data_IF_086942645323
#
_entry.id   IF_086942645323
#
_cell.length_a   1.000
_cell.length_b   1.000
_cell.length_c   1.000
_cell.angle_alpha   90.00
_cell.angle_beta   90.00
_cell.angle_gamma   90.00
#
_symmetry.space_group_name_H-M   'P 1'
#
loop_
_entity.id
_entity.type
_entity.pdbx_description
1 polymer ?
#
# COMPACT_ATOMS: atom_id res chain seq x y z
N UNK A 1 25.47 -22.84 15.92
CA UNK A 1 24.07 -22.76 15.95
C UNK A 1 24.24 -21.28 17.25
N UNK A 2 24.12 -19.91 17.10
CA UNK A 2 24.30 -19.35 17.85
C UNK A 2 23.08 -18.47 17.87
N UNK A 3 22.21 -18.50 19.06
CA UNK A 3 20.90 -17.88 18.98
C UNK A 3 21.04 -16.84 19.21
N UNK A 4 20.85 -15.64 18.02
CA UNK A 4 20.54 -13.72 17.95
C UNK A 4 20.17 -13.50 19.13
N UNK A 5 19.99 -13.57 20.19
CA UNK A 5 18.69 -12.50 21.50
C UNK A 5 18.53 -11.23 21.08
N UNK A 6 17.67 -11.18 20.48
CA UNK A 6 16.93 -9.72 20.36
C UNK A 6 16.57 -9.22 21.71
N UNK A 7 17.34 -7.64 21.39
CA UNK A 7 17.16 -7.07 23.05
C UNK A 7 15.62 -7.23 22.93
N UNK A 8 15.26 -7.17 24.40
CA UNK A 8 13.64 -6.97 24.83
C UNK A 8 13.69 -5.30 24.58
N UNK A 9 12.36 -5.08 23.50
CA UNK A 9 12.56 -3.62 23.86
C UNK A 9 12.36 -2.56 25.14
N UNK A 10 13.47 -1.79 25.47
CA UNK A 10 14.04 -1.35 26.60
C UNK A 10 12.68 -0.05 26.26
N UNK A 11 11.36 0.08 27.44
CA UNK A 11 10.65 1.02 27.69
C UNK A 11 11.42 2.46 27.53
N UNK A 12 11.42 3.29 27.23
CA UNK A 12 12.14 4.82 26.71
C UNK A 12 12.30 5.12 28.47
N UNK A 13 11.96 4.79 29.42
CA UNK A 13 12.04 4.76 30.63
C UNK A 13 12.67 3.83 31.53
N UNK A 14 13.10 2.61 30.66
CA UNK A 14 14.38 1.80 31.14
C UNK A 14 15.14 2.30 31.85
N UNK A 15 15.62 3.28 32.89
CA UNK A 15 16.54 3.64 33.62
C UNK A 15 17.60 2.55 34.32
N UNK A 16 19.01 2.64 33.88
CA UNK A 16 19.76 1.51 34.81
C UNK A 16 19.35 1.14 36.20
N UNK A 17 19.56 -0.26 36.49
CA UNK A 17 19.12 -0.53 37.69
C UNK A 17 19.65 -0.13 38.79
N UNK A 18 20.84 0.25 38.41
CA UNK A 18 21.63 0.93 39.93
C UNK A 18 21.57 2.60 39.85
N UNK A 19 20.83 3.03 38.86
CA UNK A 19 20.22 4.81 38.81
C UNK A 19 18.72 4.51 39.37
N UNK A 20 18.04 3.79 38.47
CA UNK A 20 15.93 3.55 38.86
C UNK A 20 16.21 3.74 40.51
N UNK A 21 16.67 2.84 41.25
CA UNK A 21 16.45 2.78 42.80
C UNK A 21 16.16 4.06 43.75
N UNK A 22 17.56 4.46 42.83
CA UNK A 22 18.12 5.79 43.68
C UNK A 22 17.22 7.06 43.09
N UNK A 23 16.58 7.16 42.10
CA UNK A 23 15.73 8.44 41.85
C UNK A 23 14.63 7.79 41.69
N UNK A 24 13.46 6.55 42.03
CA UNK A 24 12.75 6.46 42.46
C UNK A 24 12.47 6.55 43.77
N UNK A 25 13.53 6.47 44.40
CA UNK A 25 13.61 6.61 45.83
C UNK A 25 13.33 8.19 46.54
N UNK A 26 14.14 8.86 45.29
CA UNK A 26 14.67 10.73 45.09
C UNK A 26 12.78 11.23 44.77
N UNK A 27 12.46 10.60 43.55
CA UNK A 27 11.03 11.09 43.56
C UNK A 27 10.10 10.26 44.81
N UNK A 28 9.78 9.32 45.25
CA UNK A 28 8.65 9.24 46.17
C UNK A 28 8.99 10.21 47.40
N UNK A 29 10.50 10.31 47.72
CA UNK A 29 10.25 11.34 48.41
C UNK A 29 10.36 12.94 48.85
N UNK A 30 10.42 13.41 47.28
CA UNK A 30 9.71 14.79 47.35
C UNK A 30 8.77 14.84 46.70
N UNK A 31 7.82 13.88 45.98
CA UNK A 31 6.62 13.98 45.38
C UNK A 31 5.66 13.62 46.81
N UNK A 32 6.05 12.78 47.82
CA UNK A 32 4.83 12.21 48.75
C UNK A 32 5.18 13.25 49.89
N UNK A 33 6.23 13.63 50.11
CA UNK A 33 6.59 14.74 51.47
C UNK A 33 5.98 16.34 51.10
N UNK A 34 6.65 16.91 49.90
CA UNK A 34 6.04 18.04 49.33
C UNK A 34 4.76 18.18 49.12
N UNK A 35 3.96 17.13 48.20
CA UNK A 35 2.73 17.58 47.93
C UNK A 35 1.82 17.35 49.12
N UNK A 36 2.19 16.39 50.10
CA UNK A 36 1.25 16.50 50.99
C UNK A 36 1.26 17.54 51.67
N UNK A 37 2.68 18.48 52.17
CA UNK A 37 2.73 19.26 53.15
C UNK A 37 1.97 20.87 52.48
N UNK A 38 2.33 20.88 51.05
CA UNK A 38 1.76 22.05 50.41
C UNK A 38 0.00 21.54 50.09
N UNK A 39 -0.40 20.85 50.15
CA UNK A 39 -2.38 20.19 50.15
C UNK A 39 -2.58 20.14 51.82
N UNK A 40 -2.05 20.29 52.44
CA UNK A 40 -2.16 20.73 54.18
C UNK A 40 -2.07 21.95 54.13
N UNK A 41 -0.68 22.72 53.81
CA UNK A 41 -0.92 24.24 53.90
C UNK A 41 -1.64 24.94 53.32
N UNK A 42 -2.61 24.91 51.89
CA UNK A 42 -3.60 25.06 51.51
C UNK A 42 -4.69 24.37 51.84
N UNK A 43 -4.76 23.47 52.47
CA UNK A 43 -6.53 23.26 53.24
C UNK A 43 -6.34 23.84 54.89
N UNK A 44 -5.58 23.69 55.31
CA UNK A 44 -5.33 24.95 56.54
C UNK A 44 -5.71 26.00 56.13
N UNK A 45 -4.73 26.69 55.12
CA UNK A 45 -5.26 27.93 54.48
C UNK A 45 -7.25 28.24 54.74
N UNK A 46 -7.75 27.59 54.14
CA UNK A 46 -8.64 27.03 53.26
C UNK A 46 -9.80 26.79 53.96
N UNK A 47 -9.61 26.53 55.24
CA UNK A 47 -10.34 26.06 56.59
C UNK A 47 -11.02 24.39 56.32
N UNK A 48 -10.18 23.79 55.22
CA UNK A 48 -11.37 22.13 55.29
C UNK A 48 -10.01 21.75 55.83
N UNK A 49 -10.86 20.73 56.52
CA UNK A 49 -10.28 19.41 57.65
C UNK A 49 -9.81 18.45 55.98
N UNK A 50 -8.62 17.91 55.97
CA UNK A 50 -8.54 17.04 54.70
C UNK A 50 -8.92 15.73 55.70
N UNK A 51 -9.74 15.29 55.51
CA UNK A 51 -10.21 13.92 55.53
C UNK A 51 -9.99 12.76 54.98
N UNK A 52 -9.09 11.86 55.48
CA UNK A 52 -8.41 10.78 54.12
C UNK A 52 -9.60 10.44 52.96
N UNK A 53 -10.84 10.59 53.18
CA UNK A 53 -11.56 10.53 51.95
C UNK A 53 -11.56 11.59 51.10
N UNK A 54 -11.75 12.68 51.80
CA UNK A 54 -11.67 13.67 50.58
C UNK A 54 -10.43 13.44 48.83
N UNK A 55 -9.10 12.71 49.81
CA UNK A 55 -7.85 12.83 48.88
C UNK A 55 -8.22 11.59 47.48
N UNK A 56 -9.39 10.76 47.37
CA UNK A 56 -9.63 10.08 46.47
C UNK A 56 -10.24 10.93 45.25
N UNK A 57 -11.38 12.26 46.04
CA UNK A 57 -12.14 12.95 44.81
C UNK A 57 -11.17 13.92 44.10
N UNK A 58 -9.97 14.40 45.01
CA UNK A 58 -9.01 15.50 44.60
C UNK A 58 -8.74 14.62 43.15
N UNK A 59 -8.13 13.31 43.25
CA UNK A 59 -6.94 12.76 42.57
C UNK A 59 -7.50 12.44 41.16
N UNK A 60 -8.71 12.29 41.30
CA UNK A 60 -9.46 12.16 39.82
C UNK A 60 -9.81 13.66 39.38
N UNK A 61 -9.85 14.91 39.59
CA UNK A 61 -10.37 16.30 39.57
C UNK A 61 -8.83 17.20 38.59
N UNK A 62 -7.79 15.89 39.16
CA UNK A 62 -6.17 16.80 39.12
C UNK A 62 -5.92 15.73 37.64
N UNK A 63 -6.50 14.96 37.60
CA UNK A 63 -6.25 13.91 35.85
C UNK A 63 -6.61 14.87 34.62
N UNK A 64 -5.83 15.42 33.67
CA UNK A 64 -6.14 16.16 32.39
C UNK A 64 -6.58 15.11 31.71
N UNK A 65 -7.46 15.11 31.13
CA UNK A 65 -7.60 13.41 29.55
C UNK A 65 -7.56 14.98 28.52
N UNK A 66 -6.49 14.88 27.93
CA UNK A 66 -6.78 15.11 26.60
C UNK A 66 -7.72 15.07 25.75
N UNK A 67 -8.07 15.84 25.60
CA UNK A 67 -9.48 15.88 24.24
C UNK A 67 -8.50 15.30 22.69
N UNK A 68 -7.56 15.44 22.11
CA UNK A 68 -6.90 14.99 21.24
C UNK A 68 -6.76 13.47 21.30
N UNK A 69 -7.32 12.50 20.45
CA UNK A 69 -7.30 10.94 20.06
C UNK A 69 -6.01 10.81 19.60
N UNK A 70 -5.15 10.28 19.89
CA UNK A 70 -3.61 10.24 18.72
C UNK A 70 -4.11 8.75 18.07
N UNK A 71 -4.50 9.24 17.23
CA UNK A 71 -4.81 8.27 16.36
C UNK A 71 -3.36 7.42 15.72
N UNK A 72 -3.69 6.03 15.02
CA UNK A 72 -2.40 4.88 14.89
C UNK A 72 -2.17 5.92 13.53
N UNK A 73 -0.92 6.04 12.86
CA UNK A 73 -1.04 6.26 11.70
C UNK A 73 -0.65 4.82 11.00
N UNK A 74 -1.80 5.13 9.95
CA UNK A 74 -2.03 3.89 8.97
C UNK A 74 -1.23 3.95 7.51
N UNK A 75 -0.63 2.98 7.44
CA UNK A 75 -0.06 3.13 5.83
C UNK A 75 -0.82 3.55 4.39
N UNK A 76 -0.41 4.12 3.75
CA UNK A 76 -0.85 4.65 2.77
C UNK A 76 -1.34 4.16 1.67
N UNK A 77 -2.28 3.91 0.86
CA UNK A 77 -3.10 3.18 -0.06
C UNK A 77 -2.43 3.36 -1.71
N UNK A 78 -1.67 2.91 -1.74
CA UNK A 78 -0.84 3.08 -2.97
C UNK A 78 -1.25 2.49 -4.42
N UNK A 79 -2.16 1.97 -4.39
CA UNK A 79 -3.09 1.48 -5.58
C UNK A 79 -3.75 2.39 -6.44
N UNK A 80 -4.43 3.25 -5.81
CA UNK A 80 -4.82 4.21 -6.29
C UNK A 80 -4.18 5.15 -7.18
N UNK A 81 -2.80 5.62 -6.93
CA UNK A 81 -1.34 6.52 -7.65
C UNK A 81 -1.21 6.11 -8.58
N UNK A 82 -0.86 4.27 -8.43
CA UNK A 82 -0.25 3.38 -9.03
C UNK A 82 -0.95 3.13 -10.61
N UNK A 83 -2.19 3.26 -10.30
CA UNK A 83 -3.02 2.39 -11.62
C UNK A 83 -4.24 3.31 -11.73
N UNK A 84 -4.42 4.14 -12.82
CA UNK A 84 -5.62 4.62 -12.97
C UNK A 84 -6.69 4.08 -12.94
N UNK A 85 -7.88 4.55 -13.29
CA UNK A 85 -9.25 3.44 -13.49
C UNK A 85 -9.15 3.38 -15.26
N UNK A 86 -10.07 1.94 -15.41
CA UNK A 86 -10.68 1.36 -16.35
C UNK A 86 -10.95 2.58 -17.29
N UNK A 87 -10.55 2.73 -18.83
CA UNK A 87 -11.46 3.55 -19.48
C UNK A 87 -13.14 3.28 -19.49
N UNK A 88 -13.42 1.70 -19.72
CA UNK A 88 -14.49 1.32 -19.34
C UNK A 88 -14.99 0.73 -17.99
N UNK A 89 -15.82 1.09 -17.16
CA UNK A 89 -16.60 0.66 -16.20
C UNK A 89 -17.68 -0.22 -16.19
N UNK A 90 -17.60 -1.29 -15.77
CA UNK A 90 -19.00 -2.18 -15.40
C UNK A 90 -19.97 -1.31 -14.84
N UNK A 91 -21.35 -1.23 -15.52
CA UNK A 91 -22.30 -0.92 -14.30
C UNK A 91 -22.32 -1.93 -13.35
N UNK A 92 -22.74 -0.53 -11.86
CA UNK A 92 -23.03 -1.29 -10.99
C UNK A 92 -23.72 -2.61 -10.41
N UNK A 93 -23.76 -3.13 -10.00
CA UNK A 93 -24.14 -4.76 -9.89
C UNK A 93 -23.62 -5.88 -11.16
N UNK A 94 -22.97 -5.59 -11.93
CA UNK A 94 -22.60 -6.47 -12.83
C UNK A 94 -21.26 -7.38 -12.57
N UNK A 95 -21.51 -9.08 -12.21
CA UNK A 95 -20.76 -9.22 -11.85
C UNK A 95 -19.55 -9.79 -12.48
N UNK A 96 -19.65 -9.47 -14.15
CA UNK A 96 -18.59 -10.48 -14.88
C UNK A 96 -18.10 -9.12 -15.68
N UNK A 97 -16.88 -8.37 -15.86
CA UNK A 97 -16.43 -7.58 -16.67
C UNK A 97 -15.98 -8.42 -18.13
N UNK A 98 -16.18 -7.89 -19.30
CA UNK A 98 -16.25 -8.43 -20.41
C UNK A 98 -15.26 -7.55 -21.23
N UNK A 99 -14.09 -7.65 -22.33
CA UNK A 99 -13.60 -6.75 -22.97
C UNK A 99 -13.45 -7.67 -24.55
N UNK A 100 -13.02 -7.05 -25.36
CA UNK A 100 -12.59 -8.00 -26.61
C UNK A 100 -11.57 -7.40 -26.90
N UNK A 101 -10.08 -7.70 -27.41
CA UNK A 101 -9.32 -7.76 -27.92
C UNK A 101 -9.27 -8.30 -29.34
N UNK A 102 -8.58 -7.25 -30.13
CA UNK A 102 -8.38 -7.20 -31.71
C UNK A 102 -6.94 -7.42 -32.40
N UNK A 103 -6.79 -8.23 -32.65
CA UNK A 103 -5.49 -8.93 -33.53
C UNK A 103 -5.70 -8.79 -34.72
N UNK A 104 -4.47 -8.32 -35.89
CA UNK A 104 -4.72 -8.32 -37.15
C UNK A 104 -3.68 -8.91 -37.59
N UNK A 105 -3.88 -9.57 -38.68
CA UNK A 105 -3.00 -10.34 -39.25
C UNK A 105 -2.96 -10.22 -40.63
N UNK A 106 -1.99 -9.18 -40.90
CA UNK A 106 -1.45 -8.57 -42.61
C UNK A 106 -0.36 -9.07 -42.51
N UNK A 107 -0.57 -9.54 -44.04
CA UNK A 107 0.33 -10.24 -44.68
C UNK A 107 -0.04 -9.71 -46.27
N UNK A 108 1.08 -8.45 -46.22
CA UNK A 108 1.73 -8.25 -48.07
C UNK A 108 2.55 -9.24 -48.75
N UNK A 109 1.84 -10.04 -50.12
CA UNK A 109 2.66 -10.12 -50.54
C UNK A 109 3.35 -10.01 -52.41
N UNK A 110 4.36 -9.46 -52.15
CA UNK A 110 4.76 -9.09 -53.56
C UNK A 110 4.81 -9.81 -54.73
N UNK A 111 3.66 -9.31 -56.06
CA UNK A 111 3.51 -10.27 -57.07
C UNK A 111 3.39 -9.70 -57.92
N UNK A 112 4.43 -10.12 -59.16
CA UNK A 112 4.24 -9.17 -60.44
C UNK A 112 2.97 -9.10 -61.47
N UNK A 113 2.81 -10.70 -61.06
CA UNK A 113 1.17 -11.09 -61.87
C UNK A 113 0.14 -10.66 -61.08
N UNK A 114 -0.35 -9.68 -61.91
CA UNK A 114 -1.72 -9.13 -61.70
C UNK A 114 -3.20 -10.30 -61.51
N UNK A 115 -3.00 -11.41 -61.72
CA UNK A 115 -3.82 -12.08 -61.55
C UNK A 115 -3.70 -13.05 -59.88
N UNK A 116 -2.98 -12.55 -59.07
CA UNK A 116 -2.62 -13.59 -58.09
C UNK A 116 -3.25 -12.65 -56.92
N UNK A 117 -4.02 -13.21 -56.44
CA UNK A 117 -5.15 -13.39 -55.50
C UNK A 117 -3.96 -12.91 -54.14
N UNK A 118 -3.68 -11.89 -53.88
CA UNK A 118 -2.72 -11.11 -52.55
C UNK A 118 -3.58 -12.25 -51.43
N UNK A 119 -2.52 -12.34 -50.23
CA UNK A 119 -2.85 -13.05 -49.01
C UNK A 119 -3.86 -11.97 -48.20
N UNK A 120 -4.97 -12.60 -47.51
CA UNK A 120 -6.03 -12.11 -47.14
C UNK A 120 -6.03 -11.58 -45.76
N UNK A 121 -5.96 -10.40 -45.00
CA UNK A 121 -6.03 -9.61 -44.15
C UNK A 121 -7.30 -10.19 -43.17
N UNK A 122 -6.69 -10.97 -41.87
CA UNK A 122 -7.76 -11.66 -41.26
C UNK A 122 -8.20 -10.80 -40.04
N UNK A 123 -8.99 -10.72 -39.32
CA UNK A 123 -9.15 -10.19 -37.94
C UNK A 123 -10.07 -11.25 -36.80
N UNK A 124 -8.57 -10.94 -35.91
CA UNK A 124 -8.78 -12.22 -35.08
C UNK A 124 -9.87 -11.34 -33.70
N UNK A 125 -11.04 -11.51 -33.36
CA UNK A 125 -11.69 -10.85 -32.01
C UNK A 125 -11.35 -12.06 -30.80
N UNK A 126 -10.76 -11.52 -30.16
CA UNK A 126 -10.60 -12.40 -28.70
C UNK A 126 -11.54 -11.95 -27.45
N UNK A 127 -12.45 -13.10 -26.89
CA UNK A 127 -13.30 -12.40 -25.63
C UNK A 127 -12.21 -12.55 -24.30
N UNK A 128 -11.99 -11.48 -23.50
CA UNK A 128 -11.76 -12.06 -22.44
C UNK A 128 -12.26 -11.38 -21.34
N UNK A 129 -12.67 -11.63 -19.73
CA UNK A 129 -13.51 -11.38 -19.11
C UNK A 129 -12.48 -11.84 -17.48
N UNK A 130 -13.26 -10.94 -16.85
CA UNK A 130 -12.80 -10.92 -15.21
C UNK A 130 -13.68 -10.57 -14.13
N UNK A 131 -13.55 -11.22 -13.15
CA UNK A 131 -15.27 -11.39 -12.21
C UNK A 131 -15.18 -9.90 -11.43
N UNK A 132 -15.99 -9.47 -11.21
CA UNK A 132 -16.62 -8.26 -10.09
C UNK A 132 -17.30 -8.66 -9.04
N UNK A 133 -16.77 -8.47 -7.59
CA UNK A 133 -17.00 -9.16 -6.48
C UNK A 133 -17.77 -8.05 -5.54
N UNK A 134 -18.41 -8.02 -5.25
CA UNK A 134 -19.16 -7.09 -4.11
C UNK A 134 -18.43 -7.22 -2.77
N UNK A 135 -18.20 -5.96 -2.38
CA UNK A 135 -17.40 -5.46 -0.92
C UNK A 135 -18.22 -5.38 0.12
N UNK A 136 -18.51 -6.00 1.24
CA UNK A 136 -19.16 -5.38 2.01
C UNK A 136 -18.69 -5.51 3.81
N UNK A 137 -18.62 -3.86 4.12
CA UNK A 137 -18.05 -3.76 5.45
C UNK A 137 -19.14 -3.28 6.43
N UNK A 138 -18.96 -3.23 7.75
CA UNK A 138 -20.08 -3.02 8.43
C UNK A 138 -19.18 -2.50 9.81
N UNK A 139 -19.89 -1.11 10.24
CA UNK A 139 -19.87 -0.72 11.53
C UNK A 139 -20.90 -1.43 12.84
N UNK A 140 -20.65 -1.42 13.73
CA UNK A 140 -21.90 -1.62 14.32
C UNK A 140 -21.25 -1.03 16.09
N UNK A 141 -22.26 -0.49 16.99
CA UNK A 141 -22.30 0.25 17.73
C UNK A 141 -23.40 0.08 19.06
N UNK A 142 -23.55 0.01 20.11
CA UNK A 142 -24.18 0.36 20.92
C UNK A 142 -24.46 1.26 22.20
N UNK A 143 -26.02 1.17 22.07
CA UNK A 143 -26.61 2.37 22.46
C UNK A 143 -25.77 2.75 23.77
N UNK A 144 -25.15 2.04 24.24
CA UNK A 144 -24.49 2.09 25.86
C UNK A 144 -23.42 2.84 25.48
N UNK A 145 -22.37 2.28 24.41
CA UNK A 145 -20.93 3.15 23.94
C UNK A 145 -21.07 4.37 23.32
N UNK A 146 -22.11 5.00 22.97
CA UNK A 146 -22.52 5.81 22.63
C UNK A 146 -22.59 6.91 23.70
N UNK A 147 -23.49 6.42 25.09
CA UNK A 147 -23.97 7.42 25.47
C UNK A 147 -22.01 7.28 26.89
N UNK A 148 -21.44 6.05 26.83
CA UNK A 148 -20.32 6.51 27.01
C UNK A 148 -19.37 7.28 26.41
N UNK A 149 -19.45 7.20 25.17
CA UNK A 149 -18.10 8.01 24.57
C UNK A 149 -18.49 9.47 24.60
N UNK A 150 -19.78 9.59 24.54
CA UNK A 150 -20.55 11.01 24.51
C UNK A 150 -19.83 11.38 25.77
N UNK A 151 -19.73 11.05 27.45
CA UNK A 151 -19.46 11.35 28.60
C UNK A 151 -17.65 11.77 28.44
N UNK A 152 -16.94 10.85 27.58
CA UNK A 152 -15.81 11.43 27.05
C UNK A 152 -15.25 12.35 26.13
N UNK A 153 -16.62 12.97 25.49
CA UNK A 153 -16.69 13.84 24.13
C UNK A 153 -15.63 12.87 22.85
N UNK A 154 -16.41 11.18 22.75
CA UNK A 154 -15.32 10.83 21.99
C UNK A 154 -16.53 10.67 20.72
N UNK A 155 -16.41 11.12 19.27
CA UNK A 155 -17.31 10.76 18.34
C UNK A 155 -16.92 9.32 17.53
N UNK A 156 -17.47 8.34 18.88
CA UNK A 156 -17.54 6.74 18.45
C UNK A 156 -17.88 6.29 16.99
N UNK A 157 -19.39 6.83 16.72
CA UNK A 157 -19.92 6.36 14.92
C UNK A 157 -18.88 6.80 14.12
N UNK A 158 -18.72 8.44 14.27
CA UNK A 158 -17.76 8.67 13.18
C UNK A 158 -16.08 7.86 12.94
N UNK A 159 -15.92 7.68 14.17
CA UNK A 159 -14.34 6.66 14.18
C UNK A 159 -14.88 5.14 13.63
N UNK A 160 -15.48 4.76 14.38
CA UNK A 160 -16.09 3.25 13.38
C UNK A 160 -16.54 3.35 11.90
N UNK A 161 -17.14 4.54 11.56
CA UNK A 161 -17.55 4.57 10.39
C UNK A 161 -16.57 4.63 9.58
N UNK A 162 -15.17 6.02 9.69
CA UNK A 162 -14.25 6.07 9.51
C UNK A 162 -12.93 4.63 9.13
N UNK A 163 -13.24 3.75 10.58
CA UNK A 163 -12.65 2.31 10.48
C UNK A 163 -12.97 1.31 9.33
N UNK A 164 -14.28 0.73 9.45
CA UNK A 164 -14.87 0.55 8.05
C UNK A 164 -14.65 0.91 7.27
N UNK A 165 -14.71 2.04 6.52
CA UNK A 165 -14.29 3.04 4.68
C UNK A 165 -12.89 2.50 5.05
N UNK A 166 -11.96 2.70 5.91
CA UNK A 166 -10.22 2.46 5.43
C UNK A 166 -10.19 0.70 5.50
N UNK A 167 -10.65 0.00 6.20
CA UNK A 167 -10.69 -1.35 5.34
C UNK A 167 -11.22 -1.82 4.43
N UNK A 168 -12.26 -1.13 3.87
CA UNK A 168 -12.66 -1.48 2.67
C UNK A 168 -11.49 -1.04 1.61
N UNK A 169 -11.56 -0.10 1.87
CA UNK A 169 -10.43 0.79 0.66
C UNK A 169 -8.76 -0.15 0.85
N UNK A 170 -8.55 -1.12 2.06
CA UNK A 170 -7.37 -1.83 1.99
C UNK A 170 -7.44 -3.02 1.27
N UNK A 171 -8.67 -3.48 1.56
CA UNK A 171 -9.04 -4.49 0.54
C UNK A 171 -9.11 -4.13 -1.00
N UNK A 172 -9.43 -3.23 -1.26
CA UNK A 172 -9.51 -2.67 -2.68
C UNK A 172 -7.86 -2.65 -3.01
N UNK A 173 -7.30 -2.05 -2.51
CA UNK A 173 -5.92 -2.04 -2.10
C UNK A 173 -4.86 -3.39 -2.75
N UNK A 174 -5.19 -4.17 -1.40
CA UNK A 174 -4.94 -5.54 -1.89
C UNK A 174 -4.98 -6.36 -3.23
N UNK A 175 -6.75 -5.96 -3.36
CA UNK A 175 -7.66 -6.82 -4.74
C UNK A 175 -6.51 -6.42 -6.05
N UNK A 176 -5.84 -4.70 -5.90
CA UNK A 176 -4.94 -4.14 -7.23
C UNK A 176 -4.12 -4.94 -7.16
N UNK A 177 -3.02 -5.04 -6.16
CA UNK A 177 -2.15 -5.32 -5.89
C UNK A 177 -1.92 -7.40 -6.38
N UNK A 178 -2.78 -7.93 -5.32
CA UNK A 178 -2.44 -9.39 -5.30
C UNK A 178 -3.63 -9.80 -5.89
N UNK A 179 -4.76 -9.40 -6.12
CA UNK A 179 -5.98 -9.92 -6.42
C UNK A 179 -6.54 -10.86 -5.86
N UNK A 180 -7.59 -11.59 -5.50
CA UNK A 180 -8.23 -12.66 -5.15
C UNK A 180 -8.62 -13.46 -5.61
N UNK A 181 -8.07 -14.80 -5.59
CA UNK A 181 -8.34 -16.56 -6.50
C UNK A 181 -9.64 -16.94 -5.91
N UNK A 182 -10.01 -16.65 -4.52
CA UNK A 182 -11.37 -16.99 -4.39
C UNK A 182 -12.37 -16.47 -5.36
N UNK A 183 -12.79 -15.28 -5.43
CA UNK A 183 -13.48 -14.47 -6.21
C UNK A 183 -12.78 -14.84 -7.38
N UNK A 184 -12.16 -15.07 -8.33
CA UNK A 184 -11.34 -15.29 -9.25
C UNK A 184 -11.04 -13.82 -10.08
N UNK A 185 -10.83 -12.59 -8.74
CA UNK A 185 -10.27 -11.25 -9.23
C UNK A 185 -8.49 -11.40 -9.29
N UNK A 186 -8.41 -10.86 -10.89
CA UNK A 186 -6.83 -10.34 -11.03
C UNK A 186 -6.75 -9.13 -10.36
N UNK A 187 -5.42 -9.27 -9.73
CA UNK A 187 -4.22 -7.96 -9.75
C UNK A 187 -3.28 -8.56 -10.65
N UNK A 188 -2.43 -7.36 -10.10
CA UNK A 188 -1.44 -6.99 -10.61
C UNK A 188 0.19 -8.56 -10.63
N UNK A 189 -0.52 -8.97 -9.79
CA UNK A 189 0.47 -10.02 -9.14
C UNK A 189 0.03 -11.11 -9.56
N UNK A 190 -1.21 -11.42 -9.53
CA UNK A 190 -1.59 -12.82 -9.81
C UNK A 190 -2.30 -13.21 -11.64
N UNK A 191 -2.12 -12.18 -11.82
CA UNK A 191 -2.16 -12.00 -13.51
C UNK A 191 -1.22 -12.95 -14.13
N UNK A 192 -1.53 -14.07 -14.79
CA UNK A 192 -0.88 -14.94 -15.53
C UNK A 192 0.22 -14.85 -16.78
N UNK A 193 -0.82 -13.45 -18.05
CA UNK A 193 -0.37 -12.87 -19.09
C UNK A 193 0.67 -12.32 -18.93
N UNK A 194 1.69 -11.60 -17.54
CA UNK A 194 2.35 -10.44 -17.41
C UNK A 194 3.47 -11.77 -17.33
N UNK A 195 4.72 -11.14 -17.94
CA UNK A 195 5.89 -11.65 -17.85
C UNK A 195 6.38 -11.47 -16.28
N UNK A 196 6.75 -12.79 -15.72
CA UNK A 196 7.58 -12.60 -14.48
C UNK A 196 8.74 -13.44 -14.40
N UNK A 197 9.89 -12.56 -14.29
CA UNK A 197 10.87 -13.30 -14.07
C UNK A 197 12.06 -12.53 -13.01
N UNK A 198 13.03 -13.82 -12.33
CA UNK A 198 14.13 -13.56 -11.51
C UNK A 198 14.78 -12.23 -12.46
N UNK A 199 15.50 -11.32 -10.93
CA UNK A 199 16.28 -10.64 -10.89
C UNK A 199 17.64 -11.39 -11.41
N UNK A 200 18.52 -11.09 -12.40
CA UNK A 200 20.09 -11.78 -12.48
C UNK A 200 20.55 -11.91 -11.45
N UNK A 201 21.60 -12.93 -10.77
CA UNK A 201 22.89 -13.23 -10.19
C UNK A 201 23.46 -12.02 -10.30
N UNK A 202 24.13 -11.51 -8.87
CA UNK A 202 25.02 -10.73 -9.06
C UNK A 202 26.43 -11.01 -9.01
N UNK A 203 27.51 -10.67 -9.27
CA UNK A 203 29.06 -11.44 -8.91
C UNK A 203 28.97 -12.10 -7.85
N UNK A 204 28.35 -11.86 -6.92
CA UNK A 204 28.45 -12.67 -5.45
C UNK A 204 27.24 -13.91 -5.19
N UNK A 205 26.80 -13.83 -6.99
CA UNK A 205 26.19 -15.22 -7.42
C UNK A 205 24.32 -15.50 -6.06
N UNK A 206 24.66 -13.75 -5.93
CA UNK A 206 22.62 -14.20 -5.13
C UNK A 206 21.90 -12.81 -6.32
N UNK A 207 20.30 -12.81 -6.34
CA UNK A 207 19.89 -12.24 -7.30
C UNK A 207 19.89 -10.71 -6.22
N UNK A 208 19.68 -10.99 -4.45
CA UNK A 208 19.53 -9.64 -3.53
C UNK A 208 20.40 -8.51 -3.88
N UNK A 209 19.42 -7.18 -4.11
CA UNK A 209 20.50 -6.33 -4.40
C UNK A 209 21.16 -5.87 -3.07
N UNK A 210 20.99 -6.32 -2.06
CA UNK A 210 21.91 -6.10 -0.54
C UNK A 210 23.32 -6.86 -0.80
N UNK A 211 23.78 -7.62 -1.64
CA UNK A 211 24.90 -8.26 -2.50
C UNK A 211 25.02 -7.82 -3.59
N UNK A 212 24.42 -6.97 -4.39
CA UNK A 212 25.01 -6.03 -5.23
C UNK A 212 25.81 -5.30 -5.57
N UNK A 213 26.93 -4.78 -6.27
CA UNK A 213 27.27 -3.52 -6.10
C UNK A 213 26.41 -2.86 -7.43
N UNK A 214 26.89 -1.03 -7.19
CA UNK A 214 25.95 0.06 -7.34
C UNK A 214 25.53 -0.51 -9.31
N UNK A 215 26.68 -0.71 -9.81
CA UNK A 215 26.23 -1.26 -11.13
C UNK A 215 25.56 -2.12 -11.52
N UNK A 216 25.57 -3.12 -10.68
CA UNK A 216 25.11 -4.08 -11.06
C UNK A 216 23.30 -4.13 -11.09
N UNK A 217 22.93 -2.94 -9.69
CA UNK A 217 21.92 -2.62 -9.35
C UNK A 217 21.55 -2.13 -10.56
N UNK A 218 22.04 -0.60 -11.25
CA UNK A 218 21.67 -0.06 -12.36
C UNK A 218 21.52 -0.68 -13.88
N UNK A 219 22.42 -2.01 -13.73
CA UNK A 219 21.78 -2.97 -14.96
C UNK A 219 20.53 -3.82 -14.85
N UNK A 220 20.26 -4.19 -13.21
CA UNK A 220 19.02 -4.53 -13.34
C UNK A 220 17.97 -3.52 -13.89
N UNK A 221 17.85 -2.82 -13.48
CA UNK A 221 16.73 -1.40 -13.93
C UNK A 221 16.95 -1.40 -15.11
N UNK A 222 17.92 -0.94 -15.91
CA UNK A 222 18.27 -0.49 -17.60
C UNK A 222 17.60 -1.90 -17.95
N UNK A 223 18.40 -3.00 -17.97
CA UNK A 223 17.95 -4.34 -18.27
C UNK A 223 16.23 -4.73 -18.40
N UNK A 224 15.81 -4.48 -17.21
CA UNK A 224 13.93 -3.83 -16.59
C UNK A 224 13.28 -3.17 -17.85
N UNK A 225 13.84 -2.20 -18.43
CA UNK A 225 13.14 -0.95 -18.76
C UNK A 225 13.60 -1.40 -20.53
N UNK A 226 14.89 -1.95 -20.60
CA UNK A 226 14.86 -2.85 -22.15
C UNK A 226 13.97 -3.42 -22.36
N UNK A 227 13.75 -4.56 -21.71
CA UNK A 227 13.24 -5.87 -21.79
C UNK A 227 11.70 -5.54 -22.09
N UNK A 228 10.98 -4.37 -21.86
CA UNK A 228 9.47 -4.09 -21.93
C UNK A 228 9.68 -3.58 -23.20
N UNK A 229 10.62 -2.06 -23.73
CA UNK A 229 10.97 -1.86 -24.57
C UNK A 229 10.65 -2.68 -25.76
N UNK A 230 11.61 -3.22 -26.08
CA UNK A 230 11.84 -4.68 -26.77
C UNK A 230 10.44 -5.27 -27.43
N UNK A 231 9.95 -5.96 -26.06
CA UNK A 231 8.97 -6.45 -26.14
C UNK A 231 7.51 -5.70 -26.49
N UNK A 232 7.83 -4.38 -26.29
CA UNK A 232 6.56 -3.59 -26.64
C UNK A 232 6.74 -3.35 -28.89
N UNK A 233 8.09 -3.64 -29.03
CA UNK A 233 8.46 -3.25 -30.46
C UNK A 233 8.29 -2.31 -31.38
N UNK A 234 8.59 -0.95 -30.67
CA UNK A 234 8.53 0.24 -31.19
C UNK A 234 7.16 1.01 -30.64
N UNK A 235 5.87 0.16 -30.57
CA UNK A 235 4.66 0.82 -30.34
C UNK A 235 4.56 2.23 -29.32
N UNK A 236 4.91 3.49 -29.63
CA UNK A 236 5.08 4.62 -29.08
C UNK A 236 4.30 4.43 -28.22
N UNK A 237 2.85 4.37 -28.22
CA UNK A 237 2.06 4.42 -27.12
C UNK A 237 2.04 3.75 -26.02
N UNK A 238 2.89 2.51 -25.93
CA UNK A 238 2.60 1.32 -25.00
C UNK A 238 4.42 0.94 -24.17
N UNK A 239 5.08 2.06 -24.50
CA UNK A 239 6.16 2.64 -24.13
C UNK A 239 6.31 2.64 -22.55
N UNK A 240 7.33 1.79 -21.54
CA UNK A 240 7.16 2.43 -20.38
C UNK A 240 7.50 3.77 -19.60
N UNK A 241 6.86 4.30 -18.47
CA UNK A 241 7.12 5.73 -18.08
C UNK A 241 6.44 5.83 -16.84
N UNK A 242 6.35 4.59 -15.87
CA UNK A 242 6.35 4.21 -14.14
C UNK A 242 7.04 2.63 -14.18
N UNK A 243 8.31 3.25 -13.25
CA UNK A 243 8.90 2.22 -12.35
C UNK A 243 8.32 2.06 -10.98
N UNK A 244 7.38 1.34 -10.69
CA UNK A 244 7.83 1.15 -9.00
C UNK A 244 8.51 -0.29 -8.77
N UNK A 245 9.04 0.51 -7.34
CA UNK A 245 9.98 -0.18 -5.88
C UNK A 245 9.11 -0.86 -4.97
N UNK A 246 9.62 -1.68 -4.20
CA UNK A 246 9.35 -1.60 -2.34
C UNK A 246 10.14 -0.25 -2.18
N UNK A 247 9.52 -0.28 -0.57
CA UNK A 247 10.46 0.93 -0.21
C UNK A 247 12.04 0.99 0.14
N UNK A 248 11.51 -0.19 0.61
CA UNK A 248 13.93 -0.41 1.27
C UNK A 248 14.55 -0.19 -0.37
N UNK A 249 14.01 -0.94 -1.25
CA UNK A 249 14.91 -0.51 -2.42
C UNK A 249 15.10 0.50 -3.34
N UNK A 250 14.18 1.44 -3.02
CA UNK A 250 14.17 2.90 -3.34
C UNK A 250 15.11 3.71 -2.32
N UNK A 251 14.64 3.80 -1.20
CA UNK A 251 15.81 4.04 -0.45
C UNK A 251 17.52 3.77 -1.09
N UNK A 252 17.19 2.58 -0.89
CA UNK A 252 18.59 2.36 -1.19
C UNK A 252 19.15 2.68 -2.83
N UNK A 253 18.72 2.98 -3.71
CA UNK A 253 18.82 3.29 -5.04
C UNK A 253 18.60 4.83 -5.19
N UNK A 254 18.43 5.64 -4.05
CA UNK A 254 18.32 7.35 -3.60
C UNK A 254 19.16 7.71 -2.95
N UNK A 255 20.59 6.89 -2.04
CA UNK A 255 21.15 6.96 -0.85
C UNK A 255 22.69 6.54 -1.65
N UNK A 256 22.43 5.93 -2.38
CA UNK A 256 23.93 4.91 -3.22
C UNK A 256 23.88 5.89 -4.62
N UNK A 257 25.09 6.84 -4.65
CA UNK A 257 25.60 7.18 -5.55
C UNK A 257 25.96 6.16 -6.72
N UNK A 258 26.23 6.25 -8.04
CA UNK A 258 26.42 5.61 -9.28
C UNK A 258 27.62 4.91 -9.27
N UNK A 259 28.45 6.09 -9.03
CA UNK A 259 29.55 5.58 -9.27
C UNK A 259 30.65 6.47 -8.22
N UNK A 260 31.60 6.21 -7.75
CA UNK A 260 32.23 6.79 -6.28
C UNK A 260 32.88 8.32 -6.97
N UNK A 261 33.00 8.28 -8.75
CA UNK A 261 33.48 9.53 -9.14
C UNK A 261 32.31 10.33 -9.63
N UNK A 262 31.07 10.29 -8.98
CA UNK A 262 29.74 11.39 -9.93
C UNK A 262 29.09 11.37 -8.69
N UNK A 263 28.27 12.33 -8.49
CA UNK A 263 27.83 12.81 -7.43
C UNK A 263 26.19 12.43 -7.26
N UNK A 264 26.16 11.58 -8.98
CA UNK A 264 24.72 11.42 -9.37
C UNK A 264 23.76 9.51 -8.69
N UNK A 265 22.94 9.87 -8.11
CA UNK A 265 22.42 8.84 -7.49
C UNK A 265 22.15 7.70 -8.65
N UNK A 266 21.55 6.64 -8.58
CA UNK A 266 21.18 5.54 -9.28
C UNK A 266 19.77 5.77 -9.65
N UNK A 267 18.74 7.06 -8.61
CA UNK A 267 17.69 6.67 -8.95
C UNK A 267 17.40 7.75 -9.98
N UNK A 268 18.35 9.28 -10.11
CA UNK A 268 18.32 10.40 -11.43
C UNK A 268 18.79 9.35 -12.26
N UNK A 269 19.55 8.31 -12.59
CA UNK A 269 20.03 7.19 -13.75
C UNK A 269 18.73 6.58 -14.28
N UNK A 270 18.59 6.05 -13.35
CA UNK A 270 17.05 5.00 -13.73
C UNK A 270 16.09 6.02 -14.27
N UNK A 271 15.50 7.70 -13.63
CA UNK A 271 14.73 8.36 -14.15
C UNK A 271 14.98 9.03 -15.67
N UNK A 272 16.30 9.52 -16.11
CA UNK A 272 16.75 9.22 -17.24
C UNK A 272 16.63 8.21 -18.36
N UNK A 273 17.03 7.25 -18.16
CA UNK A 273 16.71 5.82 -18.49
C UNK A 273 15.22 5.78 -18.86
N UNK A 274 14.62 5.78 -18.18
CA UNK A 274 13.47 5.57 -18.06
C UNK A 274 12.48 6.58 -19.19
N UNK A 275 12.85 8.11 -19.06
CA UNK A 275 12.56 8.95 -19.59
C UNK A 275 13.27 9.02 -21.41
N UNK A 276 14.49 8.16 -21.31
CA UNK A 276 15.36 8.32 -22.73
C UNK A 276 14.10 7.02 -23.49
N UNK A 277 13.31 5.99 -22.56
CA UNK A 277 12.78 4.85 -23.59
C UNK A 277 11.78 5.40 -23.95
N UNK A 278 10.95 6.70 -23.98
CA UNK A 278 10.62 7.59 -25.21
C UNK A 278 8.70 7.78 -24.13
N UNK A 279 8.57 7.46 -22.62
CA UNK A 279 7.40 7.51 -22.01
C UNK A 279 7.04 8.55 -21.88
N UNK A 280 7.79 10.05 -21.74
CA UNK A 280 7.55 10.68 -21.92
C UNK A 280 7.54 11.39 -20.00
N UNK A 281 6.51 11.59 -19.57
CA UNK A 281 6.31 11.29 -18.32
C UNK A 281 7.18 10.11 -16.94
N UNK A 282 8.30 10.72 -16.91
CA UNK A 282 8.98 9.29 -16.14
C UNK A 282 8.82 9.29 -14.88
N UNK A 283 8.26 8.49 -13.95
CA UNK A 283 7.91 8.69 -12.83
C UNK A 283 8.77 7.35 -12.02
N UNK A 284 9.37 7.38 -10.75
CA UNK A 284 9.54 6.06 -10.08
C UNK A 284 9.16 6.14 -8.41
N UNK A 285 8.06 5.27 -8.01
CA UNK A 285 7.20 5.55 -7.23
C UNK A 285 8.18 4.33 -6.19
N UNK A 286 7.55 4.53 -4.64
CA UNK A 286 8.11 3.55 -3.84
C UNK A 286 6.57 2.65 -3.50
N UNK A 287 6.15 1.67 -3.59
CA UNK A 287 5.10 1.44 -2.73
C UNK A 287 5.32 -0.02 -1.77
N UNK A 288 5.04 -0.25 -0.62
CA UNK A 288 4.94 -0.85 0.64
C UNK A 288 4.80 -2.32 -0.02
N UNK A 289 3.76 -1.98 -0.79
CA UNK A 289 2.94 -3.74 -1.24
C UNK A 289 4.13 -4.14 -1.78
N UNK A 290 5.26 -3.75 -2.51
CA UNK A 290 5.89 -4.68 -3.32
C UNK A 290 7.13 -5.35 -2.32
N UNK A 291 6.94 -5.32 -1.65
CA UNK A 291 8.35 -5.74 -0.09
C UNK A 291 7.66 -7.09 -0.01
N UNK A 292 6.64 -7.75 -0.13
CA UNK A 292 6.55 -8.78 -0.09
C UNK A 292 5.49 -9.73 -1.09
N UNK A 293 5.82 -10.44 -1.88
CA UNK A 293 4.99 -10.81 -3.06
C UNK A 293 3.73 -11.50 -2.68
N UNK A 294 3.05 -11.37 -1.50
CA UNK A 294 1.74 -11.66 -1.54
C UNK A 294 1.51 -13.29 -1.39
N UNK A 295 2.41 -13.76 -0.48
CA UNK A 295 2.52 -15.03 -0.69
C UNK A 295 2.50 -16.22 -1.74
N UNK A 296 2.53 -15.88 -3.14
CA UNK A 296 2.28 -16.47 -4.22
C UNK A 296 3.69 -16.71 -4.83
N UNK A 297 4.70 -15.89 -4.73
CA UNK A 297 6.06 -16.13 -5.29
C UNK A 297 7.13 -16.43 -3.94
N UNK A 298 6.39 -16.28 -2.68
CA UNK A 298 7.65 -16.39 -1.54
C UNK A 298 7.46 -15.05 -1.19
N UNK A 299 8.50 -14.92 0.00
CA UNK A 299 8.16 -13.04 0.55
C UNK A 299 9.36 -12.54 -0.15
N UNK A 300 9.72 -12.92 -1.62
CA UNK A 300 10.66 -11.87 -2.63
C UNK A 300 10.03 -10.51 -3.01
N UNK A 301 10.47 -9.78 -2.76
CA UNK A 301 10.82 -8.10 -3.10
C UNK A 301 10.67 -8.43 -4.73
N UNK A 302 9.76 -7.25 -5.24
CA UNK A 302 9.78 -7.49 -6.59
C UNK A 302 9.62 -6.15 -7.19
N UNK A 303 9.63 -5.62 -8.51
CA UNK A 303 9.45 -4.41 -8.87
C UNK A 303 9.32 -4.98 -10.26
N UNK A 304 8.49 -3.42 -10.85
CA UNK A 304 7.60 -4.10 -11.64
C UNK A 304 8.11 -2.19 -12.74
N UNK A 305 7.92 -2.26 -13.94
CA UNK A 305 8.27 -1.45 -15.07
C UNK A 305 6.80 -1.48 -15.93
N UNK A 306 5.84 -0.04 -16.41
CA UNK A 306 5.01 0.07 -16.70
C UNK A 306 4.33 0.60 -17.01
N UNK A 307 3.49 1.09 -18.31
CA UNK A 307 2.75 2.05 -19.01
C UNK A 307 1.51 2.58 -17.80
N UNK A 308 1.67 3.67 -17.13
CA UNK A 308 0.57 4.41 -16.90
C UNK A 308 -0.05 5.08 -17.79
N UNK A 309 -1.31 4.12 -17.91
CA UNK A 309 -2.21 4.75 -18.99
C UNK A 309 -3.30 3.85 -18.82
N UNK A 310 -4.93 4.18 -18.45
CA UNK A 310 -6.36 3.30 -18.40
C UNK A 310 -6.44 2.50 -19.59
N UNK A 311 -5.73 2.60 -20.57
CA UNK A 311 -5.65 1.89 -21.55
C UNK A 311 -4.61 0.34 -21.80
N UNK A 312 -3.67 0.25 -20.77
CA UNK A 312 -3.05 -0.64 -20.85
C UNK A 312 -2.91 -1.15 -19.42
N UNK A 313 -3.60 -0.52 -18.38
CA UNK A 313 -3.75 -1.22 -16.96
C UNK A 313 -4.89 -0.37 -16.17
N UNK A 314 -5.80 -0.52 -16.18
CA UNK A 314 -7.06 0.23 -15.49
C UNK A 314 -7.66 -0.82 -14.08
N UNK A 315 -7.95 -0.29 -12.82
CA UNK A 315 -8.28 -0.33 -12.06
C UNK A 315 -10.05 -0.50 -12.23
N UNK A 316 -10.30 -1.56 -11.82
CA UNK A 316 -12.20 -2.01 -12.02
C UNK A 316 -12.70 -1.71 -11.07
N UNK A 317 -14.05 -0.77 -10.69
CA UNK A 317 -14.34 -0.08 -9.64
C UNK A 317 -15.70 0.48 -9.73
N UNK A 318 -16.68 -0.18 -9.75
CA UNK A 318 -17.93 -0.52 -10.79
C UNK A 318 -19.22 0.90 -9.42
N UNK A 319 -18.52 0.25 -8.73
CA UNK A 319 -19.37 1.35 -7.20
C UNK A 319 -18.38 1.60 -6.29
N UNK A 320 -17.75 2.62 -6.16
CA UNK A 320 -16.97 3.08 -5.04
C UNK A 320 -17.85 3.24 -4.04
N UNK A 321 -16.93 2.72 -2.35
CA UNK A 321 -17.76 2.45 -0.97
C UNK A 321 -18.69 3.45 -1.31
N UNK A 322 -19.98 3.11 -0.25
CA UNK A 322 -21.15 4.13 -0.07
C UNK A 322 -21.81 3.35 1.10
N UNK A 323 -21.85 4.36 2.02
CA UNK A 323 -22.69 4.07 3.08
C UNK A 323 -24.13 3.81 2.94
N UNK A 324 -24.57 2.52 3.56
CA UNK A 324 -26.19 2.41 3.52
C UNK A 324 -26.75 2.90 4.65
N UNK A 325 -28.36 3.17 4.74
CA UNK A 325 -28.97 3.53 6.05
C UNK A 325 -28.69 2.65 6.87
N UNK A 326 -28.35 3.27 8.30
CA UNK A 326 -28.58 2.57 9.67
C UNK A 326 -29.39 1.87 9.86
N UNK A 327 -28.92 0.57 10.39
CA UNK A 327 -30.42 -0.33 10.50
C UNK A 327 -30.20 -0.48 11.98
N UNK A 328 -31.36 -0.29 13.02
CA UNK A 328 -31.44 0.15 14.62
C UNK A 328 -32.10 -1.12 14.98
N UNK A 329 -31.26 -2.21 15.69
CA UNK A 329 -31.87 -3.20 16.21
C UNK A 329 -31.69 -3.33 17.50
N UNK A 330 -32.90 -2.75 18.35
CA UNK A 330 -32.91 -2.77 19.83
C UNK A 330 -32.13 -2.11 20.66
N UNK A 331 -31.00 -2.39 20.76
CA UNK A 331 -29.94 -1.80 21.74
C UNK A 331 -28.66 -1.55 20.60
N UNK A 332 -28.56 -2.15 19.43
CA UNK A 332 -27.60 -1.99 18.44
C UNK A 332 -27.99 -1.30 17.65
N UNK A 333 -27.19 -0.48 16.52
CA UNK A 333 -26.99 0.17 15.79
C UNK A 333 -25.83 -0.18 14.56
N UNK A 334 -26.57 -0.62 13.49
CA UNK A 334 -25.19 -1.12 12.43
C UNK A 334 -25.55 0.02 11.10
N UNK A 335 -24.12 -0.19 10.56
CA UNK A 335 -24.12 0.71 9.20
C UNK A 335 -23.40 -0.32 8.42
N UNK A 336 -24.32 -0.57 6.91
CA UNK A 336 -23.09 -1.40 6.12
C UNK A 336 -22.54 0.16 5.29
N UNK A 337 -21.63 -0.98 5.08
CA UNK A 337 -20.86 -0.17 3.33
C UNK A 337 -20.93 -1.18 2.47
N UNK A 338 -20.96 -0.88 1.98
CA UNK A 338 -21.46 -1.17 0.06
C UNK A 338 -20.30 -1.01 -0.79
N UNK A 339 -19.30 -1.71 -1.35
CA UNK A 339 -18.55 -1.32 -2.94
C UNK A 339 -18.78 -2.66 -3.50
N UNK A 340 -17.97 -2.24 -4.76
CA UNK A 340 -17.62 -3.35 -5.70
C UNK A 340 -16.61 -3.53 -6.33
N UNK A 341 -15.64 -4.24 -6.26
CA UNK A 341 -13.87 -4.44 -6.88
C UNK A 341 -14.17 -5.11 -7.57
N UNK A 342 -13.59 -5.48 -9.00
CA UNK A 342 -13.13 -6.15 -10.07
C UNK A 342 -11.31 -6.33 -9.93
N UNK A 343 -10.62 -5.60 -8.87
CA UNK A 343 -9.12 -5.59 -9.13
C UNK A 343 -8.17 -4.54 -10.91
N UNK A 344 -7.58 -5.66 -11.12
CA UNK A 344 -7.02 -4.99 -12.38
C UNK A 344 -7.07 -5.33 -13.38
N UNK A 345 -7.58 -4.25 -14.50
CA UNK A 345 -7.87 -4.90 -15.85
C UNK A 345 -6.43 -4.63 -16.57
N UNK A 346 -5.98 -5.23 -16.93
CA UNK A 346 -4.78 -5.58 -18.24
C UNK A 346 -5.24 -5.75 -19.45
N UNK A 347 -5.06 -4.71 -20.49
CA UNK A 347 -5.38 -4.69 -21.31
C UNK A 347 -3.77 -5.78 -22.77
N UNK A 348 -2.91 -4.76 -22.24
CA UNK A 348 -1.37 -4.80 -22.99
C UNK A 348 -0.47 -5.26 -21.82
N UNK A 349 -0.57 -7.16 -21.72
CA UNK A 349 0.41 -7.28 -20.59
C UNK A 349 1.86 -7.22 -21.64
N UNK A 350 1.94 -7.36 -22.23
CA UNK A 350 3.26 -6.98 -23.15
C UNK A 350 4.14 -5.40 -22.92
N UNK A 351 3.19 -5.04 -22.15
CA UNK A 351 3.85 -3.15 -22.10
C UNK A 351 4.56 -3.02 -20.17
N UNK A 352 4.08 -4.21 -19.49
CA UNK A 352 4.31 -4.70 -18.17
C UNK A 352 5.64 -5.73 -18.04
N UNK A 353 6.21 -5.54 -17.50
CA UNK A 353 6.95 -6.71 -16.67
C UNK A 353 7.07 -6.58 -15.39
N UNK A 354 6.97 -7.43 -14.34
CA UNK A 354 8.02 -8.13 -13.30
C UNK A 354 9.20 -8.91 -13.00
N UNK A 355 9.85 -8.01 -12.23
CA UNK A 355 11.16 -8.67 -11.26
C UNK A 355 11.02 -9.18 -10.29
N UNK A 356 11.23 -9.80 -10.06
CA UNK A 356 11.44 -10.45 -8.50
C UNK A 356 12.70 -11.14 -7.85
N UNK A 357 12.46 -10.92 -6.41
CA UNK A 357 14.28 -11.70 -5.88
C UNK A 357 15.42 -10.80 -5.93
N UNK A 358 14.74 -9.30 -5.68
CA UNK A 358 15.34 -8.35 -5.55
C UNK A 358 16.08 -8.32 -3.77
#
# INVERSE_FOLDING_TARGET
>A
MSEIKFPSRRNVFDMDPIGADKQAKRWDRYDNSQLRHTVDAMGKGMGLRADAASGYALARELEYVSAVIAQQPLADLTSMTAFPMAVDQPAPYQEVYTWKAQSWTTGGRLSRNYKDIGTRGDIQVSKNSQNVAPLIGHASWGLDDIARAALGNIPLPALELQGAMRFISETINAENWFGNSQEGILGLYSNTDITKTVVANGAAGSPLWANKTPDEIEADIVDLIKTVVYNVKGKGSLLPNRLALPVSSYMKIATTARSQLTTTTILEFAKQALAAAGGGDAQITAHPELETGGGALGADAFMVCYRFDPMVAGRILPLAPVFLPPDIESTYITQAIHAQAGGLNIRYPIAMLIRYGM
#
